data_IF_253400705673
#
_entry.id   IF_253400705673
#
_cell.length_a   1.000
_cell.length_b   1.000
_cell.length_c   1.000
_cell.angle_alpha   90.00
_cell.angle_beta   90.00
_cell.angle_gamma   90.00
#
_symmetry.space_group_name_H-M   'P 1'
#
loop_
_entity.id
_entity.type
_entity.pdbx_description
1 polymer ?
#
# COMPACT_ATOMS: atom_id res chain seq x y z
N UNK A 1 -23.29 6.30 2.34
CA UNK A 1 -22.26 5.55 1.75
C UNK A 1 -21.41 6.23 0.42
N UNK A 2 -21.88 6.51 -0.87
CA UNK A 2 -21.23 6.88 -2.00
C UNK A 2 -21.13 7.58 -1.73
N UNK A 3 -21.59 8.84 -1.51
CA UNK A 3 -21.62 10.47 -1.71
C UNK A 3 -20.47 10.96 -0.97
N UNK A 4 -20.41 10.55 1.11
CA UNK A 4 -19.47 11.04 1.33
C UNK A 4 -17.93 10.47 0.93
N UNK A 5 -18.19 9.11 0.33
CA UNK A 5 -16.81 8.72 -0.32
C UNK A 5 -16.15 9.02 -1.74
N UNK A 6 -17.10 9.71 -2.41
CA UNK A 6 -17.31 10.61 -3.76
C UNK A 6 -16.18 11.66 -2.98
N UNK A 7 -17.22 12.54 -2.31
CA UNK A 7 -16.15 14.10 -1.91
C UNK A 7 -14.68 13.83 -1.41
N UNK A 8 -14.81 12.67 -0.67
CA UNK A 8 -13.02 12.44 -0.13
C UNK A 8 -12.02 12.60 -0.97
N UNK A 9 -12.71 11.18 -2.19
CA UNK A 9 -12.04 10.79 -3.52
C UNK A 9 -11.39 12.79 -4.42
N UNK A 10 -13.17 13.36 -4.26
CA UNK A 10 -12.46 14.42 -5.25
C UNK A 10 -11.70 15.52 -4.56
N UNK A 11 -11.90 15.97 -3.37
CA UNK A 11 -10.83 16.61 -2.60
C UNK A 11 -9.46 16.02 -2.40
N UNK A 12 -9.10 14.94 -2.36
CA UNK A 12 -7.89 14.13 -2.43
C UNK A 12 -7.35 14.29 -3.79
N UNK A 13 -8.23 13.93 -5.21
CA UNK A 13 -7.96 14.15 -6.46
C UNK A 13 -6.97 15.84 -6.35
N UNK A 14 -7.92 16.93 -5.98
CA UNK A 14 -7.40 17.94 -5.84
C UNK A 14 -6.04 18.19 -5.11
N UNK A 15 -6.19 17.51 -3.94
CA UNK A 15 -4.85 17.96 -3.14
C UNK A 15 -3.22 17.06 -4.32
N UNK A 16 -3.79 16.37 -4.69
CA UNK A 16 -2.97 15.44 -5.46
C UNK A 16 -2.36 15.79 -7.12
N UNK A 17 -3.63 16.49 -7.78
CA UNK A 17 -2.88 16.65 -8.80
C UNK A 17 -2.83 18.37 -9.01
N UNK A 18 -2.89 19.24 -7.90
CA UNK A 18 -3.16 21.02 -7.79
C UNK A 18 -4.18 21.13 -9.04
N UNK A 19 -5.39 20.48 -9.14
CA UNK A 19 -6.76 21.09 -9.91
C UNK A 19 -7.78 20.36 -9.41
N UNK A 20 -9.21 21.24 -9.13
CA UNK A 20 -9.80 20.00 -8.79
C UNK A 20 -10.68 19.65 -9.87
N UNK A 21 -11.30 18.36 -9.52
CA UNK A 21 -12.01 17.52 -10.08
C UNK A 21 -12.95 18.41 -11.08
N UNK A 22 -14.05 19.02 -10.78
CA UNK A 22 -14.99 19.88 -11.47
C UNK A 22 -13.89 20.68 -12.59
N UNK A 23 -13.13 21.05 -12.55
CA UNK A 23 -12.26 22.04 -13.65
C UNK A 23 -11.97 21.08 -14.82
N UNK A 24 -11.25 19.76 -14.65
CA UNK A 24 -11.33 18.83 -15.91
C UNK A 24 -12.35 18.55 -16.21
N UNK A 25 -13.65 18.33 -15.69
CA UNK A 25 -15.07 18.46 -16.24
C UNK A 25 -16.23 18.77 -16.85
N UNK A 26 -15.29 20.16 -17.01
CA UNK A 26 -15.98 21.93 -17.71
C UNK A 26 -15.74 21.15 -19.34
N UNK A 27 -16.95 20.70 -19.82
CA UNK A 27 -16.58 20.78 -21.33
C UNK A 27 -15.97 21.52 -22.10
N UNK A 28 -15.34 21.01 -23.15
CA UNK A 28 -14.10 21.42 -24.02
C UNK A 28 -14.92 22.86 -25.12
N UNK A 29 -14.81 24.15 -24.97
CA UNK A 29 -15.94 25.05 -25.79
C UNK A 29 -15.29 24.78 -27.29
N UNK A 30 -16.38 24.08 -27.92
CA UNK A 30 -16.69 23.91 -28.99
C UNK A 30 -18.13 23.04 -29.49
N UNK A 31 -17.90 22.66 -30.82
CA UNK A 31 -19.10 21.86 -30.96
C UNK A 31 -19.40 20.32 -30.64
N UNK A 32 -17.91 20.11 -30.23
CA UNK A 32 -17.46 18.48 -29.52
C UNK A 32 -17.10 19.11 -28.02
N UNK A 33 -18.33 18.70 -26.91
CA UNK A 33 -17.95 18.96 -25.87
C UNK A 33 -16.53 17.95 -24.84
N UNK A 34 -16.19 16.91 -25.73
CA UNK A 34 -15.13 16.46 -25.19
C UNK A 34 -13.56 17.22 -26.38
N UNK A 35 -13.70 18.23 -26.74
CA UNK A 35 -12.63 18.98 -28.11
C UNK A 35 -12.47 18.09 -29.18
N UNK A 36 -11.26 17.93 -29.24
CA UNK A 36 -10.67 17.12 -30.26
C UNK A 36 -9.63 15.65 -30.14
N UNK A 37 -9.56 14.92 -31.32
CA UNK A 37 -8.98 13.87 -31.39
C UNK A 37 -7.12 13.95 -31.18
N UNK A 38 -6.45 13.29 -30.33
CA UNK A 38 -4.94 13.95 -30.04
C UNK A 38 -4.64 12.43 -30.19
N UNK A 39 -4.73 11.55 -30.90
CA UNK A 39 -3.39 10.71 -30.72
C UNK A 39 -2.59 11.07 -31.29
N UNK A 40 -2.63 11.38 -33.20
CA UNK A 40 -1.64 11.93 -33.82
C UNK A 40 -0.69 12.93 -33.51
N UNK A 41 -1.59 13.65 -32.52
CA UNK A 41 -0.77 15.56 -32.34
C UNK A 41 0.19 15.00 -31.38
N UNK A 42 1.37 15.80 -31.33
CA UNK A 42 2.77 15.85 -30.73
C UNK A 42 2.40 15.40 -28.92
N UNK A 43 1.52 15.88 -28.75
CA UNK A 43 1.30 15.70 -27.55
C UNK A 43 1.06 14.62 -26.70
N UNK A 44 0.71 13.02 -27.35
CA UNK A 44 0.58 11.84 -27.25
C UNK A 44 2.21 11.09 -27.55
N UNK A 45 2.99 12.10 -28.42
CA UNK A 45 4.76 11.74 -28.66
C UNK A 45 5.16 12.36 -27.21
N UNK A 46 4.87 13.13 -26.91
CA UNK A 46 5.41 14.27 -25.32
C UNK A 46 5.03 13.37 -24.13
N UNK A 47 4.43 12.91 -24.31
CA UNK A 47 3.76 11.94 -22.77
C UNK A 47 4.18 10.76 -22.85
N UNK A 48 3.90 10.06 -23.88
CA UNK A 48 5.06 8.94 -24.09
C UNK A 48 6.39 8.82 -23.63
N UNK A 49 7.37 10.25 -24.45
CA UNK A 49 8.63 10.29 -24.33
C UNK A 49 8.71 10.75 -22.58
N UNK A 50 8.09 11.54 -21.63
CA UNK A 50 7.94 11.59 -20.63
C UNK A 50 7.90 10.63 -19.57
N UNK A 51 7.12 9.11 -19.92
CA UNK A 51 6.80 8.19 -19.50
C UNK A 51 8.42 7.02 -19.47
N UNK A 52 8.59 7.04 -20.83
CA UNK A 52 9.52 6.29 -20.68
C UNK A 52 10.76 6.87 -19.73
N UNK A 53 11.31 6.05 -19.59
CA UNK A 53 12.46 5.13 -18.38
C UNK A 53 13.50 4.04 -18.86
N UNK A 54 14.99 4.41 -19.12
CA UNK A 54 15.54 3.35 -19.56
C UNK A 54 15.78 2.09 -18.24
N UNK A 55 15.79 0.71 -19.05
CA UNK A 55 16.30 -0.27 -18.34
C UNK A 55 17.71 -0.12 -18.07
N UNK A 56 17.61 -0.08 -16.06
CA UNK A 56 19.47 0.05 -15.77
C UNK A 56 19.48 -1.71 -15.83
N UNK A 57 18.94 -2.60 -16.17
CA UNK A 57 19.24 -3.87 -16.06
C UNK A 57 20.46 -4.06 -17.70
N UNK A 58 19.79 -3.54 -18.56
CA UNK A 58 20.29 -3.84 -19.81
C UNK A 58 21.49 -3.50 -19.97
N UNK A 59 22.42 -3.73 -20.73
CA UNK A 59 24.30 -3.85 -20.39
C UNK A 59 23.76 -2.22 -21.73
N UNK A 60 24.69 -1.35 -20.97
CA UNK A 60 24.62 -0.40 -22.01
C UNK A 60 26.08 -0.26 -22.39
N UNK A 61 26.07 -0.69 -23.68
CA UNK A 61 27.42 -1.08 -24.74
C UNK A 61 28.38 0.57 -24.23
N UNK A 62 29.13 0.76 -25.06
CA UNK A 62 30.47 1.65 -25.30
C UNK A 62 30.02 3.29 -25.43
N UNK A 63 28.78 3.25 -25.09
CA UNK A 63 28.11 4.75 -25.09
C UNK A 63 27.32 4.55 -23.73
N UNK A 64 28.03 5.08 -22.68
CA UNK A 64 27.48 5.53 -21.36
C UNK A 64 26.90 7.00 -21.22
N UNK A 65 25.45 6.59 -21.56
CA UNK A 65 24.49 8.31 -21.29
C UNK A 65 23.91 7.94 -19.96
N UNK A 66 23.26 9.09 -19.21
CA UNK A 66 22.75 9.20 -17.98
C UNK A 66 21.23 8.01 -18.28
N UNK A 67 21.35 7.42 -17.36
CA UNK A 67 19.75 6.65 -17.37
C UNK A 67 18.80 7.78 -17.26
N UNK A 68 17.97 7.70 -18.40
CA UNK A 68 16.75 8.23 -18.63
C UNK A 68 15.94 8.00 -17.21
N UNK A 69 15.15 8.91 -16.75
CA UNK A 69 13.95 8.23 -15.65
C UNK A 69 13.07 8.43 -16.12
N UNK A 70 11.60 8.50 -15.83
CA UNK A 70 10.05 8.94 -16.31
C UNK A 70 9.91 10.20 -15.23
N UNK A 71 9.32 11.44 -16.17
CA UNK A 71 9.54 12.46 -16.08
C UNK A 71 7.94 12.65 -15.61
N UNK A 72 7.45 12.24 -14.20
CA UNK A 72 5.85 11.86 -14.17
C UNK A 72 5.24 13.44 -13.23
N UNK A 73 6.36 14.15 -13.05
CA UNK A 73 6.10 15.81 -13.08
C UNK A 73 4.75 16.34 -14.40
N UNK A 74 6.21 16.28 -15.67
CA UNK A 74 5.70 16.55 -16.71
C UNK A 74 4.74 16.03 -17.44
N UNK A 75 4.51 14.42 -16.81
CA UNK A 75 3.63 13.65 -17.26
C UNK A 75 1.89 13.99 -16.66
N UNK A 76 2.45 14.15 -15.27
CA UNK A 76 1.10 14.68 -14.87
C UNK A 76 0.77 16.81 -15.76
N UNK A 77 1.56 17.20 -15.58
CA UNK A 77 1.31 18.55 -16.37
C UNK A 77 0.97 18.50 -17.70
N UNK A 78 1.01 17.84 -18.64
CA UNK A 78 0.45 17.47 -19.47
C UNK A 78 -0.69 17.07 -19.91
N UNK A 79 -0.97 16.03 -18.91
CA UNK A 79 -2.49 15.64 -19.00
C UNK A 79 -3.34 16.55 -18.06
N UNK A 80 -3.46 16.62 -17.34
CA UNK A 80 -4.15 17.84 -16.76
C UNK A 80 -4.37 19.54 -17.70
N UNK A 81 -3.06 19.46 -18.42
CA UNK A 81 -3.25 20.56 -19.83
C UNK A 81 -4.32 20.42 -20.71
N UNK A 82 -3.86 18.91 -21.07
CA UNK A 82 -4.57 18.62 -22.21
C UNK A 82 -6.10 18.38 -21.54
N UNK A 83 -6.51 17.64 -20.94
CA UNK A 83 -7.80 16.91 -19.91
C UNK A 83 -8.55 18.63 -20.15
N UNK A 84 -8.18 19.55 -19.31
CA UNK A 84 -8.57 20.94 -18.89
C UNK A 84 -9.15 21.50 -20.38
N UNK A 85 -8.38 21.45 -21.00
CA UNK A 85 -8.47 22.56 -22.29
C UNK A 85 -8.65 22.11 -23.70
N UNK A 86 -8.41 21.15 -24.07
CA UNK A 86 -8.16 20.49 -25.24
C UNK A 86 -8.83 19.13 -25.74
N UNK A 87 -9.19 18.26 -25.06
CA UNK A 87 -9.49 16.87 -25.06
C UNK A 87 -9.53 16.10 -24.10
N UNK A 88 -10.87 15.42 -23.83
CA UNK A 88 -11.66 14.65 -22.86
C UNK A 88 -10.97 13.15 -23.64
N UNK A 89 -9.68 12.89 -23.15
CA UNK A 89 -9.72 11.56 -23.63
C UNK A 89 -8.64 10.49 -22.77
N UNK A 90 -9.96 9.54 -23.06
CA UNK A 90 -9.31 7.81 -21.86
C UNK A 90 -7.79 7.69 -21.68
N UNK A 91 -7.08 7.53 -22.88
CA UNK A 91 -5.38 7.16 -22.42
C UNK A 91 -4.97 8.58 -22.02
N UNK A 92 -5.11 9.39 -22.01
CA UNK A 92 -4.32 10.62 -21.55
C UNK A 92 -4.52 10.73 -20.20
N UNK A 93 -6.05 10.56 -19.83
CA UNK A 93 -6.35 10.13 -18.45
C UNK A 93 -5.86 8.90 -17.67
N UNK A 94 -5.53 7.80 -18.44
CA UNK A 94 -4.45 6.89 -17.79
C UNK A 94 -3.44 7.25 -17.91
N UNK A 95 -2.75 7.52 -18.41
CA UNK A 95 -1.42 8.23 -18.25
C UNK A 95 -1.22 8.88 -16.60
N UNK A 96 -2.26 10.03 -16.57
CA UNK A 96 -2.09 10.53 -15.31
C UNK A 96 -2.34 9.75 -14.38
N UNK A 97 -3.02 8.70 -14.39
CA UNK A 97 -3.00 7.32 -13.41
C UNK A 97 -2.17 7.02 -12.79
N UNK A 98 -1.36 6.50 -13.92
CA UNK A 98 0.14 6.20 -13.77
C UNK A 98 1.11 6.65 -13.07
N UNK A 99 1.02 8.69 -13.78
CA UNK A 99 1.83 9.10 -13.20
C UNK A 99 1.33 9.78 -11.69
N UNK A 100 0.23 9.76 -11.54
CA UNK A 100 -0.08 10.01 -10.01
C UNK A 100 0.36 8.74 -9.03
N UNK A 101 0.50 7.49 -9.63
CA UNK A 101 0.32 6.07 -8.71
C UNK A 101 2.00 5.98 -8.30
N UNK A 102 2.70 6.30 -9.31
CA UNK A 102 4.27 6.63 -9.54
C UNK A 102 4.77 7.71 -7.96
N UNK A 103 4.36 8.99 -7.92
CA UNK A 103 4.55 9.95 -7.10
C UNK A 103 4.12 9.44 -6.33
N UNK A 104 2.39 9.28 -5.91
CA UNK A 104 1.56 9.73 -4.24
C UNK A 104 1.60 8.03 -3.84
N UNK A 105 1.92 6.84 -4.61
CA UNK A 105 1.50 5.38 -4.37
C UNK A 105 0.29 5.08 -4.12
N UNK A 106 -0.04 4.26 -3.48
CA UNK A 106 -1.55 3.87 -3.09
C UNK A 106 -2.63 5.02 -2.62
N UNK A 107 -2.37 6.43 -2.29
CA UNK A 107 -2.68 7.32 -1.98
C UNK A 107 -3.52 8.16 -3.70
N UNK A 108 -2.79 7.80 -4.46
CA UNK A 108 -3.64 8.05 -6.21
C UNK A 108 -4.43 7.16 -6.43
N UNK A 109 -4.53 5.78 -5.91
CA UNK A 109 -5.39 5.03 -7.02
C UNK A 109 -6.71 5.44 -7.02
N UNK A 110 -7.33 5.54 -5.88
CA UNK A 110 -8.94 6.08 -5.59
C UNK A 110 -9.36 7.06 -6.06
N UNK A 111 -8.50 8.32 -5.89
CA UNK A 111 -8.99 9.68 -6.29
C UNK A 111 -8.76 9.75 -7.97
N UNK A 112 -8.20 8.93 -8.53
CA UNK A 112 -7.36 9.56 -10.29
C UNK A 112 -8.73 8.42 -10.53
N UNK A 113 -9.01 7.05 -10.44
CA UNK A 113 -9.90 5.87 -10.83
C UNK A 113 -11.44 6.49 -11.18
N UNK A 114 -11.58 7.47 -9.37
CA UNK A 114 -13.01 8.14 -9.38
C UNK A 114 -13.14 9.00 -10.27
N UNK A 115 -11.95 9.92 -10.72
CA UNK A 115 -11.96 11.22 -11.70
C UNK A 115 -12.17 10.47 -13.11
N UNK A 116 -11.53 9.29 -13.74
CA UNK A 116 -11.86 8.10 -14.70
C UNK A 116 -13.18 7.84 -14.95
N UNK A 117 -13.86 7.34 -14.09
CA UNK A 117 -15.48 6.81 -14.19
C UNK A 117 -16.23 8.28 -14.72
N UNK A 118 -15.95 9.27 -13.50
CA UNK A 118 -17.04 9.98 -13.54
C UNK A 118 -16.34 11.03 -15.11
N UNK A 119 -15.43 10.92 -15.72
CA UNK A 119 -15.19 11.47 -17.33
C UNK A 119 -15.79 10.36 -18.10
N UNK A 120 -15.89 9.20 -18.16
CA UNK A 120 -16.36 8.15 -18.51
C UNK A 120 -17.64 8.69 -18.58
N UNK A 121 -18.45 8.17 -17.56
CA UNK A 121 -19.94 8.88 -17.12
C UNK A 121 -20.74 10.22 -17.58
N UNK A 122 -19.40 10.99 -17.78
CA UNK A 122 -20.16 12.76 -18.23
C UNK A 122 -19.71 12.73 -19.74
N UNK A 123 -18.91 12.21 -20.27
CA UNK A 123 -18.67 12.56 -21.51
C UNK A 123 -19.01 10.96 -22.22
N UNK A 124 -19.15 10.42 -22.16
CA UNK A 124 -19.15 8.51 -23.14
C UNK A 124 -19.52 8.58 -24.28
N UNK A 125 -20.71 9.48 -24.69
CA UNK A 125 -20.68 9.55 -26.15
C UNK A 125 -19.67 10.19 -27.21
N UNK A 126 -19.36 11.30 -26.43
CA UNK A 126 -17.70 12.24 -27.41
C UNK A 126 -16.48 11.78 -26.98
N UNK A 127 -16.57 10.56 -25.88
CA UNK A 127 -14.83 11.04 -25.27
C UNK A 127 -14.08 10.67 -25.91
N UNK A 128 -12.69 10.74 -26.39
CA UNK A 128 -11.61 9.78 -26.76
C UNK A 128 -11.03 8.52 -26.47
N UNK A 129 -10.41 7.92 -27.08
CA UNK A 129 -10.87 7.51 -28.68
C UNK A 129 -12.75 7.43 -28.95
N UNK A 130 -12.77 7.64 -30.27
CA UNK A 130 -14.45 7.48 -30.59
C UNK A 130 -15.01 6.26 -30.69
N UNK A 131 -16.07 6.16 -30.23
CA UNK A 131 -16.92 4.79 -30.85
C UNK A 131 -17.09 4.75 -32.02
N UNK A 132 -16.94 3.97 -33.20
CA UNK A 132 -16.74 4.16 -34.16
C UNK A 132 -17.76 2.67 -34.79
N UNK A 133 -19.39 2.54 -35.68
CA UNK A 133 -19.66 1.32 -35.73
C UNK A 133 -20.24 0.47 -34.30
N UNK A 134 -20.58 1.62 -33.29
CA UNK A 134 -20.96 0.43 -32.19
C UNK A 134 -19.93 -0.27 -31.29
N UNK A 135 -18.31 0.28 -32.04
CA UNK A 135 -17.64 -0.91 -31.35
C UNK A 135 -16.98 -0.13 -30.17
N UNK A 136 -16.60 -0.92 -28.75
CA UNK A 136 -16.65 -0.44 -27.84
C UNK A 136 -14.78 -0.90 -27.45
N UNK A 137 -14.00 -1.22 -28.64
CA UNK A 137 -12.94 -2.55 -28.67
C UNK A 137 -11.51 -1.27 -28.26
N UNK A 138 -11.44 0.04 -28.70
CA UNK A 138 -10.62 0.73 -28.67
C UNK A 138 -10.88 1.52 -27.16
N UNK A 139 -11.75 1.29 -26.62
CA UNK A 139 -11.87 2.02 -25.03
C UNK A 139 -11.85 1.01 -24.42
N UNK A 140 -12.53 -0.31 -24.39
CA UNK A 140 -12.32 -1.31 -23.48
C UNK A 140 -10.93 -1.85 -23.72
N UNK A 141 -10.22 -1.68 -24.26
CA UNK A 141 -8.82 -1.89 -24.55
C UNK A 141 -7.76 -1.20 -23.77
N UNK A 142 -8.03 -0.29 -23.81
CA UNK A 142 -7.16 0.66 -22.49
C UNK A 142 -7.74 0.65 -21.27
N UNK A 143 -8.80 0.02 -20.41
CA UNK A 143 -9.30 -0.55 -19.10
C UNK A 143 -8.71 -1.43 -19.06
N UNK A 144 -8.48 -2.40 -20.19
CA UNK A 144 -7.82 -4.12 -19.83
C UNK A 144 -6.62 -3.76 -19.51
N UNK A 145 -5.77 -2.53 -20.45
CA UNK A 145 -4.49 -2.59 -19.98
C UNK A 145 -4.25 -1.83 -18.66
N UNK A 146 -5.18 -1.14 -18.29
CA UNK A 146 -4.79 -0.83 -16.98
C UNK A 146 -5.07 -1.78 -15.70
N UNK A 147 -5.79 -2.84 -16.13
CA UNK A 147 -6.28 -4.10 -15.51
C UNK A 147 -4.97 -4.79 -15.08
N UNK A 148 -3.99 -4.58 -16.46
CA UNK A 148 -2.89 -5.91 -16.17
C UNK A 148 -1.33 -5.01 -15.93
N UNK A 149 -1.87 -3.69 -16.89
CA UNK A 149 -0.31 -3.09 -17.08
C UNK A 149 0.01 -2.35 -15.58
N UNK A 150 -1.18 -1.86 -14.67
CA UNK A 150 -0.35 -1.17 -13.62
C UNK A 150 -0.05 -2.60 -12.42
N UNK A 151 -0.19 -3.43 -12.33
CA UNK A 151 -0.12 -4.70 -11.76
C UNK A 151 1.53 -4.30 -11.01
N UNK A 152 2.87 -4.19 -11.83
CA UNK A 152 3.86 -4.05 -11.71
C UNK A 152 4.05 -2.82 -10.73
N UNK A 153 3.76 -1.64 -11.45
CA UNK A 153 3.63 -0.60 -10.95
C UNK A 153 2.98 -0.62 -9.33
N UNK A 154 2.04 -1.07 -8.98
CA UNK A 154 1.66 -1.07 -7.81
C UNK A 154 2.19 -2.28 -6.58
N UNK A 155 2.71 -2.93 -7.48
CA UNK A 155 3.50 -4.25 -7.01
C UNK A 155 4.92 -3.41 -6.41
N UNK A 156 5.44 -2.46 -7.09
CA UNK A 156 6.65 -1.25 -7.06
C UNK A 156 6.33 -0.75 -5.97
N UNK A 157 5.05 -0.43 -5.06
CA UNK A 157 5.22 0.58 -4.00
C UNK A 157 5.47 0.10 -2.78
N UNK A 158 6.31 0.95 -2.05
CA UNK A 158 6.78 0.39 -0.74
C UNK A 158 5.47 0.09 0.67
N UNK A 159 4.99 -1.15 1.09
CA UNK A 159 4.74 -0.94 2.34
C UNK A 159 5.21 -1.21 3.28
N UNK A 160 6.42 -0.46 3.20
CA UNK A 160 7.04 -0.07 4.70
C UNK A 160 7.93 1.12 4.46
N UNK A 161 7.70 1.69 5.95
CA UNK A 161 8.64 3.01 6.08
C UNK A 161 9.61 2.74 7.23
N UNK A 162 10.50 2.22 7.02
CA UNK A 162 11.52 2.08 8.17
C UNK A 162 12.31 3.41 8.05
N UNK A 163 12.64 3.98 9.12
CA UNK A 163 13.76 5.17 9.27
C UNK A 163 15.36 4.33 8.82
N UNK A 164 15.30 4.67 7.59
CA UNK A 164 17.25 4.45 7.18
C UNK A 164 17.57 3.15 6.98
N UNK A 165 16.95 2.07 7.36
CA UNK A 165 17.58 0.44 6.86
C UNK A 165 16.85 -0.70 5.47
N UNK A 166 16.03 -0.24 5.25
CA UNK A 166 15.06 -0.69 3.69
C UNK A 166 13.86 0.19 3.36
N UNK A 167 13.42 -0.09 2.21
CA UNK A 167 12.12 -0.14 1.63
C UNK A 167 11.34 -1.10 1.31
N UNK A 168 10.90 -2.17 1.20
CA UNK A 168 10.36 -3.39 0.90
C UNK A 168 9.20 -2.75 -0.27
N UNK A 169 8.56 -3.81 -1.32
CA UNK A 169 8.13 -2.93 -1.94
C UNK A 169 7.23 -4.86 -1.63
N UNK A 170 5.96 -4.69 -2.36
CA UNK A 170 4.73 -5.85 -2.52
C UNK A 170 5.73 -7.07 -3.21
N UNK A 171 6.34 -6.59 -4.20
CA UNK A 171 7.32 -7.47 -5.29
C UNK A 171 8.20 -8.17 -4.83
N UNK A 172 8.82 -7.16 -3.37
CA UNK A 172 10.17 -7.94 -2.31
C UNK A 172 9.29 -9.05 -1.44
N UNK A 173 7.91 -8.77 -1.47
CA UNK A 173 7.61 -9.90 -0.66
C UNK A 173 7.06 -10.98 -1.38
N UNK A 174 6.91 -11.05 -2.75
CA UNK A 174 6.57 -12.00 -3.28
C UNK A 174 7.77 -12.75 -3.76
N UNK A 175 8.28 -12.08 -4.19
CA UNK A 175 10.17 -12.88 -3.91
C UNK A 175 10.28 -13.71 -3.18
N UNK A 176 10.10 -13.03 -1.80
CA UNK A 176 10.50 -13.76 -0.53
C UNK A 176 9.61 -14.50 -0.74
N UNK A 177 8.68 -14.93 -0.96
CA UNK A 177 7.47 -15.74 -0.58
C UNK A 177 8.21 -17.31 -1.64
N UNK A 178 8.40 -16.39 -2.90
CA UNK A 178 9.18 -17.40 -3.89
C UNK A 178 10.23 -18.38 -3.45
N UNK A 179 11.20 -17.61 -2.88
CA UNK A 179 12.50 -18.05 -2.10
C UNK A 179 11.85 -18.84 -1.23
N UNK A 180 10.96 -19.24 -0.30
CA UNK A 180 10.59 -19.81 0.67
C UNK A 180 10.16 -21.15 0.20
N UNK A 181 9.75 -21.31 -1.18
CA UNK A 181 9.16 -21.95 -2.19
C UNK A 181 10.52 -23.06 -2.48
N UNK A 182 11.60 -22.70 -2.36
CA UNK A 182 12.48 -22.92 -3.26
C UNK A 182 13.10 -24.71 -2.56
N UNK A 183 13.64 -25.64 -3.07
CA UNK A 183 14.09 -26.70 -2.76
C UNK A 183 15.06 -26.42 -1.55
N UNK A 184 15.16 -27.28 -0.63
CA UNK A 184 15.88 -27.00 0.58
C UNK A 184 17.85 -26.57 0.44
N UNK A 185 17.74 -27.59 -0.77
CA UNK A 185 19.42 -27.67 -1.09
C UNK A 185 19.43 -26.58 -1.77
N UNK A 186 18.68 -25.75 -2.98
CA UNK A 186 18.71 -24.57 -3.45
C UNK A 186 18.82 -23.32 -2.77
N UNK A 187 18.25 -23.33 -1.46
CA UNK A 187 17.93 -22.42 -0.54
C UNK A 187 19.23 -22.28 0.73
N UNK A 188 19.62 -23.70 1.00
CA UNK A 188 21.00 -23.55 1.41
C UNK A 188 22.52 -23.24 0.62
N UNK A 189 22.39 -23.29 -0.65
CA UNK A 189 23.44 -22.85 -1.34
C UNK A 189 23.12 -21.11 -1.63
N UNK A 190 21.98 -20.74 -2.04
CA UNK A 190 21.21 -19.25 -2.11
C UNK A 190 21.48 -18.38 -0.59
N UNK A 191 22.08 -18.87 0.61
CA UNK A 191 20.68 -18.70 2.04
C UNK A 191 21.22 -16.85 2.45
N UNK A 192 22.77 -16.12 1.77
CA UNK A 192 22.71 -15.33 2.23
C UNK A 192 21.97 -14.03 1.09
N UNK A 193 21.81 -14.61 -0.01
CA UNK A 193 21.24 -13.95 -1.57
C UNK A 193 20.05 -14.09 -1.23
N UNK A 194 19.46 -14.41 -0.81
CA UNK A 194 18.34 -14.69 -0.89
C UNK A 194 17.22 -13.81 -0.05
N UNK A 195 16.10 -12.50 -0.39
CA UNK A 195 15.56 -12.24 0.50
C UNK A 195 14.06 -13.28 1.29
N UNK A 196 14.28 -13.09 2.54
CA UNK A 196 13.28 -13.62 3.59
C UNK A 196 12.49 -12.79 4.18
N UNK A 197 11.16 -13.66 3.76
CA UNK A 197 9.51 -12.76 4.51
C UNK A 197 9.81 -12.64 6.23
N UNK A 198 10.27 -13.00 6.80
CA UNK A 198 11.23 -12.75 7.89
C UNK A 198 11.55 -11.21 8.04
N UNK A 199 12.54 -11.02 7.13
CA UNK A 199 13.35 -9.30 7.07
C UNK A 199 12.15 -8.69 7.00
N UNK A 200 11.11 -8.93 5.62
CA UNK A 200 10.18 -7.90 5.55
C UNK A 200 9.27 -7.63 6.60
N UNK A 201 8.67 -8.81 7.51
CA UNK A 201 7.57 -8.59 8.62
C UNK A 201 8.15 -7.93 9.41
N UNK A 202 9.41 -8.11 9.84
CA UNK A 202 10.12 -7.51 10.84
C UNK A 202 10.41 -5.94 10.41
N UNK A 203 10.62 -5.60 9.30
CA UNK A 203 10.10 -4.20 8.56
C UNK A 203 9.04 -3.54 8.88
N UNK A 204 8.04 -4.64 8.75
CA UNK A 204 6.43 -4.28 9.26
C UNK A 204 6.32 -3.45 9.77
N UNK A 205 6.47 -4.68 11.04
CA UNK A 205 6.39 -4.37 12.55
C UNK A 205 6.95 -3.45 12.81
N UNK A 206 8.90 -2.74 12.57
CA UNK A 206 8.95 -1.39 12.69
C UNK A 206 8.51 -0.51 12.45
N UNK A 207 7.81 -0.12 11.20
CA UNK A 207 7.15 0.44 10.42
C UNK A 207 6.10 1.39 11.52
N UNK A 208 5.68 2.96 11.59
CA UNK A 208 4.89 3.32 12.52
C UNK A 208 3.27 2.94 11.96
N UNK A 209 2.61 2.98 13.13
CA UNK A 209 1.74 2.15 12.99
C UNK A 209 0.63 3.43 12.04
N UNK A 210 0.92 5.04 11.98
CA UNK A 210 0.39 6.14 11.35
C UNK A 210 0.68 5.81 9.57
N UNK A 211 1.52 5.34 9.47
CA UNK A 211 1.50 4.68 8.18
C UNK A 211 0.51 3.92 7.25
N UNK A 212 0.05 3.01 8.17
CA UNK A 212 -0.63 1.55 7.99
C UNK A 212 -1.83 2.47 8.03
N UNK A 213 -2.22 3.28 8.95
CA UNK A 213 -3.44 4.09 9.14
C UNK A 213 -3.93 4.78 7.72
N UNK A 214 -2.92 5.51 7.11
CA UNK A 214 -3.00 6.24 5.74
C UNK A 214 -2.87 4.93 4.38
N UNK A 215 -2.19 4.21 4.46
CA UNK A 215 -2.45 2.96 3.67
C UNK A 215 -3.49 1.98 3.25
N UNK A 216 -4.36 1.80 4.90
CA UNK A 216 -4.82 0.88 4.73
C UNK A 216 -6.27 1.80 4.23
N UNK A 217 -6.69 3.57 4.71
CA UNK A 217 -7.27 4.14 4.39
C UNK A 217 -7.15 4.29 2.42
N UNK A 218 -6.09 4.81 2.28
CA UNK A 218 -5.75 4.79 0.52
C UNK A 218 -6.25 3.02 -0.05
N UNK A 219 -6.02 2.27 0.51
CA UNK A 219 -6.81 0.77 -0.08
C UNK A 219 -8.13 0.99 -0.53
N UNK A 220 -8.41 1.00 1.01
CA UNK A 220 -9.83 0.66 1.15
C UNK A 220 -10.87 2.11 0.30
N UNK A 221 -10.29 3.22 -0.10
CA UNK A 221 -10.45 3.84 -1.15
C UNK A 221 -10.25 3.73 -2.73
N UNK A 222 -9.11 2.69 -2.65
CA UNK A 222 -8.77 2.26 -3.75
C UNK A 222 -9.62 1.35 -4.59
N UNK A 223 -10.20 0.31 -3.56
CA UNK A 223 -10.87 -0.62 -3.87
C UNK A 223 -12.48 -0.17 -4.13
N UNK A 224 -13.10 0.82 -3.11
CA UNK A 224 -14.47 1.12 -3.23
C UNK A 224 -14.01 1.92 -4.25
N UNK A 225 -13.36 2.81 -5.34
CA UNK A 225 -13.24 3.36 -6.54
C UNK A 225 -13.09 2.32 -7.74
N UNK A 226 -12.53 1.19 -7.41
CA UNK A 226 -12.15 0.40 -8.59
C UNK A 226 -13.91 -0.50 -8.86
N UNK A 227 -14.35 -0.93 -7.41
CA UNK A 227 -15.72 -1.70 -7.86
C UNK A 227 -16.95 -0.46 -8.21
N UNK A 228 -17.17 1.04 -7.91
CA UNK A 228 -18.23 1.58 -8.91
C UNK A 228 -17.52 1.83 -10.26
N UNK A 229 -16.00 2.08 -10.40
CA UNK A 229 -15.67 2.30 -11.86
C UNK A 229 -16.45 0.52 -12.36
N UNK A 230 -16.19 -0.38 -11.48
CA UNK A 230 -16.34 -1.25 -12.62
C UNK A 230 -18.09 -1.80 -12.79
N UNK A 231 -19.00 -1.01 -11.88
CA UNK A 231 -20.26 -0.59 -11.83
C UNK A 231 -20.92 0.29 -13.01
N UNK A 232 -20.05 1.12 -13.26
CA UNK A 232 -20.29 1.71 -14.52
C UNK A 232 -19.96 1.31 -15.77
N UNK A 233 -18.45 0.77 -16.17
CA UNK A 233 -18.74 -0.16 -17.39
C UNK A 233 -19.10 -1.07 -17.37
N UNK A 234 -19.85 -1.92 -16.63
CA UNK A 234 -21.02 -2.39 -16.61
C UNK A 234 -22.65 -2.01 -17.61
N UNK A 235 -22.66 -0.88 -16.88
CA UNK A 235 -23.93 -0.20 -17.62
C UNK A 235 -23.47 0.97 -18.76
N UNK A 236 -21.84 1.34 -18.94
CA UNK A 236 -21.58 1.89 -20.27
C UNK A 236 -21.61 0.63 -21.08
N UNK A 237 -20.78 -0.44 -21.34
CA UNK A 237 -20.16 -1.41 -22.14
C UNK A 237 -21.09 -2.61 -22.11
N UNK A 238 -22.27 -2.76 -21.35
CA UNK A 238 -22.94 -3.79 -21.14
C UNK A 238 -21.75 -5.30 -20.94
N UNK A 239 -22.22 -6.45 -22.09
CA UNK A 239 -21.62 -7.68 -22.14
C UNK A 239 -20.37 -7.39 -22.68
N UNK A 240 -19.72 -6.33 -22.78
CA UNK A 240 -18.15 -5.91 -23.77
C UNK A 240 -18.15 -5.47 -22.23
N UNK A 241 -18.11 -4.94 -21.24
CA UNK A 241 -17.29 -4.48 -19.63
C UNK A 241 -16.26 -5.53 -19.63
N UNK A 242 -15.20 -4.31 -19.60
CA UNK A 242 -13.57 -4.95 -19.42
C UNK A 242 -13.73 -5.10 -17.53
N UNK A 243 -12.48 -5.96 -16.98
CA UNK A 243 -12.54 -6.37 -16.02
C UNK A 243 -11.62 -5.55 -15.14
N UNK A 244 -11.99 -5.13 -14.16
CA UNK A 244 -10.91 -4.29 -13.15
C UNK A 244 -10.24 -5.51 -11.89
N UNK A 245 -10.59 -6.56 -11.95
CA UNK A 245 -11.13 -7.49 -10.67
C UNK A 245 -9.48 -7.73 -10.25
N UNK A 246 -7.91 -8.10 -11.46
CA UNK A 246 -6.82 -8.07 -10.48
C UNK A 246 -6.19 -7.54 -9.93
N UNK A 247 -7.15 -5.68 -10.37
CA UNK A 247 -6.51 -4.50 -9.34
C UNK A 247 -6.77 -4.64 -8.13
N UNK A 248 -8.62 -5.05 -8.26
CA UNK A 248 -9.24 -4.73 -6.64
C UNK A 248 -8.29 -5.96 -5.90
N UNK A 249 -8.31 -7.51 -6.01
CA UNK A 249 -7.62 -8.20 -6.01
C UNK A 249 -6.11 -7.88 -5.41
N UNK A 250 -5.80 -7.61 -6.21
CA UNK A 250 -4.22 -7.00 -5.72
C UNK A 250 -4.12 -6.34 -4.08
N UNK A 251 -5.29 -5.45 -4.35
CA UNK A 251 -5.17 -3.91 -3.30
C UNK A 251 -5.61 -4.85 -1.98
N UNK A 252 -6.57 -5.77 -2.30
CA UNK A 252 -7.35 -6.43 -0.96
C UNK A 252 -6.00 -7.55 -0.42
N UNK A 253 -5.62 -8.47 -1.57
CA UNK A 253 -4.20 -8.98 -0.79
C UNK A 253 -3.27 -8.02 -0.59
N UNK A 254 -2.77 -6.91 -0.42
CA UNK A 254 -1.84 -6.47 0.29
C UNK A 254 -2.41 -5.60 1.34
N UNK A 255 -3.54 -5.45 1.23
CA UNK A 255 -4.31 -4.54 2.98
C UNK A 255 -4.73 -5.67 3.68
N UNK A 256 -5.27 -7.13 3.51
CA UNK A 256 -5.27 -8.05 4.72
C UNK A 256 -3.59 -8.90 5.10
N UNK A 257 -3.29 -9.01 3.90
CA UNK A 257 -1.68 -9.41 4.49
C UNK A 257 -0.88 -8.25 5.20
N UNK A 258 -0.78 -6.94 5.23
CA UNK A 258 -0.54 -5.96 6.06
C UNK A 258 -1.17 -6.00 7.46
N UNK A 259 -2.47 -6.14 7.49
CA UNK A 259 -3.69 -5.52 8.36
C UNK A 259 -3.64 -6.92 9.31
N UNK A 260 -2.95 -7.84 8.79
CA UNK A 260 -2.81 -9.46 9.78
C UNK A 260 -1.58 -9.29 10.49
N UNK A 261 -0.44 -8.67 10.07
CA UNK A 261 0.82 -7.91 10.69
C UNK A 261 0.75 -6.98 11.88
N UNK A 262 -0.40 -6.23 11.53
CA UNK A 262 -0.22 -5.01 12.18
C UNK A 262 -1.59 -4.54 13.10
N UNK A 263 -2.58 -5.48 13.28
CA UNK A 263 -4.03 -5.12 13.57
C UNK A 263 -3.99 -5.31 14.94
N UNK A 264 -2.96 -5.92 16.11
CA UNK A 264 -3.07 -5.78 17.30
C UNK A 264 -2.06 -4.85 17.94
N UNK A 265 -1.80 -3.72 16.85
CA UNK A 265 -0.84 -2.82 17.12
C UNK A 265 -1.17 -1.17 17.13
N UNK A 266 -2.75 -1.74 17.86
CA UNK A 266 -3.98 -0.72 18.05
C UNK A 266 -4.79 -0.28 17.01
N UNK A 267 -5.11 -1.04 15.89
CA UNK A 267 -6.43 -1.13 14.77
C UNK A 267 -7.63 -1.46 15.33
N UNK A 268 -6.96 -2.39 15.91
CA UNK A 268 -8.34 -3.51 16.58
C UNK A 268 -9.66 -2.40 17.37
N UNK A 269 -8.99 -1.72 18.17
CA UNK A 269 -9.25 -0.48 18.87
C UNK A 269 -10.53 1.06 17.88
N UNK A 270 -10.01 0.72 16.41
CA UNK A 270 -10.64 2.02 15.83
C UNK A 270 -11.28 1.06 14.72
N UNK A 271 -11.30 -0.25 14.33
CA UNK A 271 -12.29 -0.82 13.75
C UNK A 271 -13.70 -1.71 14.66
N UNK A 272 -13.37 -1.77 15.85
CA UNK A 272 -14.95 -1.69 17.04
C UNK A 272 -15.36 0.07 17.08
N UNK A 273 -15.02 0.45 17.07
CA UNK A 273 -15.31 1.68 16.66
C UNK A 273 -15.75 1.91 15.40
N UNK A 274 -15.25 1.68 14.57
CA UNK A 274 -16.54 2.06 13.54
C UNK A 274 -17.87 0.69 13.06
N UNK A 275 -17.43 -0.58 13.87
CA UNK A 275 -18.93 -1.55 13.80
C UNK A 275 -19.76 -1.25 15.05
N UNK A 276 -19.01 -0.37 16.20
CA UNK A 276 -20.38 0.25 17.09
C UNK A 276 -20.58 1.53 16.78
N UNK A 277 -20.24 2.00 15.81
CA UNK A 277 -21.25 3.43 15.31
C UNK A 277 -22.46 2.88 14.15
N UNK A 278 -22.55 1.73 14.17
CA UNK A 278 -23.94 1.04 13.51
C UNK A 278 -25.48 0.83 14.36
N UNK A 279 -25.32 0.62 15.66
CA UNK A 279 -26.16 -0.21 17.03
C UNK A 279 -25.89 1.25 18.67
N UNK A 280 -25.76 1.92 18.62
CA UNK A 280 -26.75 2.22 19.90
C UNK A 280 -27.41 3.73 19.66
N UNK A 281 -28.78 3.65 19.56
CA UNK A 281 -29.60 4.65 20.15
C UNK A 281 -30.20 4.07 21.91
N UNK A 282 -29.47 4.38 22.91
CA UNK A 282 -30.09 4.31 24.40
C UNK A 282 -29.39 4.38 25.00
N UNK A 283 -29.14 5.44 26.02
CA UNK A 283 -27.96 5.59 27.25
C UNK A 283 -28.01 5.16 28.21
N UNK A 284 -26.66 5.19 28.64
CA UNK A 284 -26.14 5.31 30.68
C UNK A 284 -25.98 3.93 31.17
N UNK A 285 -24.80 3.33 31.15
CA UNK A 285 -24.14 3.43 32.37
C UNK A 285 -23.03 3.58 32.79
N UNK A 286 -21.96 4.41 33.39
CA UNK A 286 -20.55 4.52 33.91
C UNK A 286 -19.94 3.32 34.39
N UNK A 287 -18.74 3.49 33.36
CA UNK A 287 -17.69 3.79 33.95
C UNK A 287 -17.02 2.74 35.39
N UNK A 288 -15.96 1.70 34.83
CA UNK A 288 -14.97 1.29 35.93
C UNK A 288 -13.49 0.88 34.52
N UNK A 289 -12.77 1.23 34.81
CA UNK A 289 -11.45 0.90 34.64
C UNK A 289 -10.48 1.27 33.70
N UNK A 290 -9.63 2.50 34.35
CA UNK A 290 -8.25 2.43 34.03
C UNK A 290 -7.74 2.23 32.62
N UNK A 291 -7.93 2.85 31.66
CA UNK A 291 -7.71 2.71 30.40
C UNK A 291 -6.54 4.01 29.90
N UNK A 292 -6.02 5.17 30.78
CA UNK A 292 -5.56 6.47 30.72
C UNK A 292 -3.80 6.07 29.21
N UNK A 293 -4.14 7.04 28.23
CA UNK A 293 -3.13 6.90 27.75
C UNK A 293 -1.80 7.02 28.32
N UNK A 294 -0.43 6.21 27.86
CA UNK A 294 0.63 6.05 28.58
C UNK A 294 1.36 7.35 28.48
N UNK A 295 1.72 8.29 29.40
CA UNK A 295 2.17 9.67 29.85
C UNK A 295 3.70 9.66 29.86
N UNK A 296 4.18 8.27 30.70
CA UNK A 296 5.71 8.76 30.99
C UNK A 296 6.12 7.00 30.82
N UNK A 297 7.20 6.72 30.72
CA UNK A 297 8.12 5.38 30.42
C UNK A 297 7.92 4.49 31.63
N UNK A 298 7.27 4.87 33.13
CA UNK A 298 7.36 4.42 33.86
C UNK A 298 5.62 3.78 33.44
N UNK A 299 4.81 4.78 33.13
CA UNK A 299 3.82 4.24 33.10
C UNK A 299 3.40 2.94 32.14
N UNK A 300 4.29 3.51 31.18
CA UNK A 300 4.80 2.14 30.14
C UNK A 300 5.18 0.69 30.40
N UNK A 301 6.51 0.76 31.08
CA UNK A 301 6.85 -0.48 32.03
C UNK A 301 5.60 -1.14 32.94
N UNK A 302 4.80 -0.11 34.01
CA UNK A 302 3.83 -0.29 34.37
C UNK A 302 2.82 -1.63 33.95
N UNK A 303 2.39 -1.04 32.35
CA UNK A 303 1.56 -1.18 31.53
C UNK A 303 2.02 -2.70 30.94
N UNK A 304 3.28 -2.84 30.85
CA UNK A 304 3.94 -4.12 29.95
C UNK A 304 3.81 -5.41 30.84
N UNK A 305 4.04 -4.81 32.78
CA UNK A 305 4.27 -5.88 33.50
C UNK A 305 2.87 -6.09 33.64
N UNK A 306 2.21 -5.18 33.85
CA UNK A 306 0.66 -5.69 33.84
C UNK A 306 0.02 -7.39 32.98
N UNK A 307 0.42 -6.72 31.67
CA UNK A 307 -0.05 -7.31 30.53
C UNK A 307 0.96 -8.69 30.74
N UNK A 308 2.70 -8.78 30.94
CA UNK A 308 3.22 -9.70 31.37
C UNK A 308 2.28 -10.96 32.31
N UNK A 309 1.84 -10.17 33.56
CA UNK A 309 1.32 -11.02 34.86
C UNK A 309 -0.12 -11.30 34.30
N UNK A 310 -0.76 -10.84 33.30
CA UNK A 310 -2.21 -11.59 33.30
C UNK A 310 -1.63 -12.83 32.20
N UNK A 311 -0.77 -12.51 31.59
CA UNK A 311 -0.24 -13.55 30.09
C UNK A 311 0.12 -15.03 30.78
N UNK A 312 0.92 -14.75 32.13
CA UNK A 312 1.71 -16.03 32.82
C UNK A 312 0.92 -16.28 33.50
N UNK A 313 -0.58 -16.12 33.91
CA UNK A 313 -1.71 -16.33 34.46
C UNK A 313 -2.32 -17.57 33.56
N UNK A 314 -2.32 -17.37 32.30
CA UNK A 314 -3.10 -17.53 30.97
C UNK A 314 -2.51 -18.98 30.91
N UNK A 315 -1.19 -18.58 30.34
CA UNK A 315 -0.45 -19.22 29.43
C UNK A 315 0.83 -19.55 30.68
N UNK A 316 1.12 -20.67 31.70
CA UNK A 316 2.53 -20.57 32.41
C UNK A 316 3.64 -21.30 31.79
N UNK A 317 3.79 -22.09 30.53
CA UNK A 317 4.73 -21.95 29.65
C UNK A 317 4.84 -21.63 28.67
N UNK A 318 4.26 -20.46 28.68
CA UNK A 318 4.59 -19.35 27.46
C UNK A 318 5.75 -18.85 27.98
N UNK A 319 7.28 -18.78 26.81
CA UNK A 319 8.14 -18.05 26.87
C UNK A 319 8.02 -16.17 26.84
N UNK A 320 7.01 -15.80 26.31
CA UNK A 320 6.26 -14.49 26.32
C UNK A 320 6.48 -13.84 27.86
N UNK A 321 5.57 -13.83 28.57
CA UNK A 321 5.84 -12.98 30.05
C UNK A 321 7.12 -13.08 30.48
N UNK A 322 7.50 -14.08 30.74
CA UNK A 322 9.30 -14.06 30.97
C UNK A 322 10.26 -13.03 30.11
N UNK A 323 10.00 -13.13 28.66
CA UNK A 323 10.72 -12.07 27.65
C UNK A 323 10.35 -10.44 27.95
N UNK A 324 9.19 -10.64 27.92
CA UNK A 324 8.64 -9.06 28.73
C UNK A 324 9.21 -8.56 30.33
N UNK A 325 9.26 -9.41 30.96
CA UNK A 325 9.46 -9.12 32.26
C UNK A 325 11.65 -8.68 32.27
N UNK A 326 11.90 -9.32 30.79
CA UNK A 326 13.14 -9.11 30.81
C UNK A 326 13.52 -7.85 29.84
N UNK A 327 12.69 -7.31 29.36
CA UNK A 327 12.61 -6.31 28.58
C UNK A 327 12.75 -5.37 29.28
N UNK A 328 11.54 -5.13 30.51
CA UNK A 328 11.57 -4.50 31.73
C UNK A 328 13.31 -3.83 32.22
N UNK A 329 13.64 -5.33 32.22
CA UNK A 329 14.58 -5.45 33.09
C UNK A 329 16.01 -4.23 32.49
N UNK A 330 16.03 -5.14 31.45
CA UNK A 330 16.97 -3.90 29.93
C UNK A 330 16.31 -2.50 30.24
N UNK A 331 15.00 -2.58 30.27
CA UNK A 331 14.76 -1.03 30.14
C UNK A 331 15.23 -0.22 31.60
N UNK A 332 15.75 -0.95 32.25
CA UNK A 332 16.10 0.34 33.46
C UNK A 332 17.10 -0.18 33.66
N UNK A 333 18.39 -0.56 32.90
CA UNK A 333 19.73 -0.33 33.14
C UNK A 333 20.13 0.99 32.49
N UNK A 334 21.35 1.16 32.88
CA UNK A 334 21.86 2.57 32.00
C UNK A 334 22.76 1.75 30.58
N UNK A 335 23.18 2.51 29.84
CA UNK A 335 23.91 1.94 28.54
C UNK A 335 24.87 1.05 28.05
N UNK A 336 26.19 1.10 29.44
CA UNK A 336 27.11 0.46 29.80
C UNK A 336 27.00 -0.74 30.13
N UNK A 337 25.66 -1.08 31.24
CA UNK A 337 25.36 -2.35 32.06
C UNK A 337 24.51 -3.26 31.18
N UNK A 338 23.57 -2.76 29.86
CA UNK A 338 22.86 -3.24 29.08
C UNK A 338 23.95 -3.72 27.93
N UNK A 339 25.09 -3.40 27.60
CA UNK A 339 25.96 -3.46 26.83
C UNK A 339 27.03 -4.63 27.44
N UNK A 340 26.93 -4.55 28.55
CA UNK A 340 28.02 -5.27 29.30
C UNK A 340 26.74 -6.96 29.29
N UNK A 341 25.85 -7.04 29.53
CA UNK A 341 24.59 -8.10 29.31
C UNK A 341 24.88 -8.61 27.91
N UNK A 342 24.70 -7.73 27.10
CA UNK A 342 24.03 -8.15 25.72
C UNK A 342 25.11 -8.84 25.19
N UNK A 343 26.43 -8.26 25.55
CA UNK A 343 27.77 -8.51 24.28
C UNK A 343 28.88 -9.53 25.36
N UNK A 344 28.62 -9.07 26.64
CA UNK A 344 29.72 -10.34 27.26
C UNK A 344 29.24 -11.32 27.85
N UNK A 345 27.76 -11.55 28.12
CA UNK A 345 26.88 -12.59 29.01
C UNK A 345 26.71 -13.27 27.36
N UNK A 346 25.40 -12.73 26.76
CA UNK A 346 25.08 -13.28 25.72
C UNK A 346 25.59 -13.23 24.23
N UNK A 347 27.30 -12.87 24.42
CA UNK A 347 27.86 -12.75 22.91
C UNK A 347 27.42 -12.31 21.87
N UNK A 348 26.45 -11.40 21.78
CA UNK A 348 25.69 -11.04 20.74
C UNK A 348 24.38 -11.46 20.28
N UNK A 349 24.34 -12.98 20.71
CA UNK A 349 23.25 -13.92 20.36
C UNK A 349 22.21 -14.08 21.53
N UNK A 350 21.38 -13.71 21.32
CA UNK A 350 20.19 -14.23 21.90
C UNK A 350 19.33 -15.19 21.58
N UNK A 351 19.64 -16.50 22.79
CA UNK A 351 19.15 -17.52 23.20
C UNK A 351 18.00 -17.80 24.04
N UNK A 352 17.03 -18.11 23.03
CA UNK A 352 15.47 -17.75 24.03
C UNK A 352 15.71 -18.88 25.52
N UNK A 353 16.59 -19.92 25.09
CA UNK A 353 16.71 -20.73 26.62
C UNK A 353 17.64 -19.86 27.31
N UNK A 354 18.77 -19.33 27.01
CA UNK A 354 19.71 -18.91 27.90
C UNK A 354 18.89 -17.49 28.79
N UNK A 355 18.75 -16.89 27.93
CA UNK A 355 17.58 -15.66 28.38
C UNK A 355 16.61 -16.01 29.61
N UNK A 356 16.05 -17.67 29.54
CA UNK A 356 15.14 -17.66 30.52
C UNK A 356 15.61 -18.36 31.68
N UNK A 357 17.36 -18.63 31.67
CA UNK A 357 18.01 -19.09 32.41
C UNK A 357 17.84 -20.98 32.52
N UNK A 358 17.36 -21.57 31.21
CA UNK A 358 17.27 -22.80 31.60
C UNK A 358 18.01 -23.68 30.58
N UNK A 359 18.56 -24.42 31.25
CA UNK A 359 20.47 -25.26 31.06
C UNK A 359 19.92 -26.08 29.94
N UNK A 360 19.83 -26.61 28.46
CA UNK A 360 19.67 -27.09 27.67
C UNK A 360 20.56 -28.65 28.15
N UNK A 361 20.33 -29.48 29.13
CA UNK A 361 21.52 -30.54 28.98
C UNK A 361 21.67 -31.15 27.40
N UNK A 362 22.62 -31.37 27.10
CA UNK A 362 22.58 -32.04 25.89
C UNK A 362 22.40 -33.13 25.72
N UNK A 363 22.29 -34.15 26.98
CA UNK A 363 22.01 -35.31 26.40
C UNK A 363 20.40 -35.41 26.36
N UNK A 364 19.83 -34.64 26.22
CA UNK A 364 18.03 -35.10 25.95
C UNK A 364 17.60 -34.83 24.49
N UNK A 365 18.59 -34.06 23.52
CA UNK A 365 18.21 -33.83 22.13
C UNK A 365 18.64 -35.45 21.62
N UNK A 366 19.06 -36.32 21.90
CA UNK A 366 19.36 -37.70 21.23
C UNK A 366 18.17 -38.65 21.24
N UNK A 367 17.11 -38.48 21.88
CA UNK A 367 16.23 -39.48 22.21
C UNK A 367 15.02 -38.83 22.11
N UNK A 368 14.71 -38.66 20.35
CA UNK A 368 12.91 -38.18 20.01
C UNK A 368 13.43 -38.94 18.63
#
# INVERSE_FOLDING_TARGET
MSDEYNNILQERFGQLCGVPVDALLQPIPGDNPSGEYLKHHSIYSSLKAARTADDASVPMGQWEHDLKSADWDEVTRLSLETLETKSKDLQIAIWLLEAQINKWGFAAIGPVVQFIQVLCETFWDTLYPEIEDDDLEYRTNLIVWVNQKLLPTVKQLSITATRGDAYYSWSDWELAAQHEQLPPETRKKLQNDLLQTQTIVSSVIATPIEFYKEVFTDLKLGIVALEQFSASLDDLCGRHAPSLSALTTLLEEIHDTLYSHVKHRGLEAAQASEEEELDEARPDTQSYGSGGPIRNREAAYAKLAEAAEYLSHDDPHSPVPYLVYKAIEWGQMNTAELYQELFIQYQGQLNIFEVMGLELDPKQAQRR
#
